data_IF_912602843993
#
_entry.id   IF_912602843993
#
_cell.length_a   1.000
_cell.length_b   1.000
_cell.length_c   1.000
_cell.angle_alpha   90.00
_cell.angle_beta   90.00
_cell.angle_gamma   90.00
#
_symmetry.space_group_name_H-M   'P 1'
#
loop_
_entity.id
_entity.type
_entity.pdbx_description
1 polymer ?
#
# COMPACT_ATOMS: atom_id res chain seq x y z
N UNK A 1 -0.76 14.00 -0.58
CA UNK A 1 0.72 13.50 -0.84
C UNK A 1 1.45 14.34 -0.91
N UNK A 2 2.71 14.55 -0.75
CA UNK A 2 3.67 15.77 -1.16
C UNK A 2 4.86 14.70 -1.73
N UNK A 3 5.32 15.11 -2.62
CA UNK A 3 6.48 15.06 -3.33
C UNK A 3 8.12 15.47 -3.39
N UNK A 4 8.77 15.18 -3.56
CA UNK A 4 10.21 16.11 -3.28
C UNK A 4 11.35 14.70 -4.67
N UNK A 5 11.52 15.72 -5.62
CA UNK A 5 12.37 14.99 -6.04
C UNK A 5 14.17 15.14 -5.16
N UNK A 6 14.60 13.87 -5.52
CA UNK A 6 15.42 13.29 -4.76
C UNK A 6 17.10 13.81 -5.61
N UNK A 7 17.76 14.71 -5.63
CA UNK A 7 19.01 15.28 -6.64
C UNK A 7 20.19 14.97 -5.67
N UNK A 8 21.29 15.01 -6.57
CA UNK A 8 22.87 14.73 -6.21
C UNK A 8 23.28 16.18 -6.76
N UNK A 9 23.74 17.45 -6.02
CA UNK A 9 24.91 18.11 -6.73
C UNK A 9 26.07 17.64 -6.87
N UNK A 10 26.68 16.47 -6.50
CA UNK A 10 27.60 16.00 -7.03
C UNK A 10 28.30 16.33 -8.43
N UNK A 11 29.38 16.07 -9.38
CA UNK A 11 30.20 16.70 -8.97
C UNK A 11 30.08 18.98 -8.90
N UNK A 12 28.84 18.97 -9.61
CA UNK A 12 28.63 20.50 -10.19
C UNK A 12 27.04 21.03 -9.64
N UNK A 13 26.98 21.86 -8.00
CA UNK A 13 25.80 22.36 -7.34
C UNK A 13 24.65 23.06 -8.82
N UNK A 14 25.41 23.64 -9.93
CA UNK A 14 24.56 24.34 -10.77
C UNK A 14 23.83 23.14 -11.89
N UNK A 15 24.44 22.05 -11.38
CA UNK A 15 23.90 20.95 -12.48
C UNK A 15 23.56 19.98 -11.97
N UNK A 16 23.30 19.69 -10.88
CA UNK A 16 22.33 18.59 -10.22
C UNK A 16 21.47 17.66 -10.66
N UNK A 17 22.27 16.52 -10.93
CA UNK A 17 21.49 15.14 -11.32
C UNK A 17 19.97 14.70 -10.43
N UNK A 18 18.89 14.53 -11.33
CA UNK A 18 17.85 13.71 -10.87
C UNK A 18 18.26 12.04 -10.93
N UNK A 19 18.19 12.35 -9.14
CA UNK A 19 17.50 10.72 -9.22
C UNK A 19 16.54 9.76 -8.79
N UNK A 20 15.66 10.51 -8.58
CA UNK A 20 14.08 10.06 -8.59
C UNK A 20 13.27 11.18 -7.56
N UNK A 21 12.40 10.11 -6.75
CA UNK A 21 11.24 11.15 -6.37
C UNK A 21 11.20 10.01 -4.62
N UNK A 22 11.18 11.33 -3.49
CA UNK A 22 10.22 10.32 -2.21
C UNK A 22 9.45 11.37 -1.85
N UNK A 23 8.34 10.20 -2.20
CA UNK A 23 6.52 10.73 -1.71
C UNK A 23 6.39 10.53 -0.07
N UNK A 24 5.72 11.45 0.19
CA UNK A 24 5.28 11.13 1.59
C UNK A 24 3.29 11.17 1.80
N UNK A 25 3.18 10.35 2.46
CA UNK A 25 1.88 10.07 2.92
C UNK A 25 1.33 10.37 4.27
N UNK A 26 0.90 11.94 4.00
CA UNK A 26 0.28 12.17 5.78
C UNK A 26 -0.55 11.78 6.66
N UNK A 27 -1.19 10.90 6.09
CA UNK A 27 -2.22 10.36 6.67
C UNK A 27 -1.81 9.09 7.47
N UNK A 28 -0.37 8.43 7.11
CA UNK A 28 -0.22 7.65 7.34
C UNK A 28 1.24 7.43 8.20
N UNK A 29 1.66 8.70 7.96
CA UNK A 29 3.41 9.22 8.19
C UNK A 29 3.88 8.49 7.56
N UNK A 30 4.37 7.72 6.07
CA UNK A 30 4.76 7.20 5.76
C UNK A 30 5.32 7.69 3.83
N UNK A 31 6.61 7.03 4.01
CA UNK A 31 7.85 7.65 2.60
C UNK A 31 8.02 6.75 2.29
N UNK A 32 7.85 6.47 0.73
CA UNK A 32 8.23 5.48 -0.21
C UNK A 32 8.83 6.59 -1.28
N UNK A 33 9.91 5.47 -1.97
CA UNK A 33 11.03 6.06 -2.94
C UNK A 33 9.96 5.48 -4.41
N UNK A 34 10.61 6.43 -5.38
CA UNK A 34 10.77 5.67 -6.78
C UNK A 34 12.30 6.53 -7.23
N UNK A 35 12.68 5.50 -7.70
CA UNK A 35 14.39 6.30 -8.10
C UNK A 35 13.77 5.91 -10.00
N UNK A 36 15.23 6.53 -10.76
CA UNK A 36 14.88 6.46 -12.24
C UNK A 36 15.40 5.18 -12.38
N UNK A 37 14.96 4.38 -13.53
CA UNK A 37 15.57 3.22 -14.22
C UNK A 37 17.16 4.03 -14.62
N UNK A 38 18.45 3.18 -14.70
CA UNK A 38 19.49 3.21 -15.36
C UNK A 38 20.73 3.98 -14.22
N UNK A 39 19.81 4.82 -12.71
CA UNK A 39 20.93 4.55 -11.64
C UNK A 39 21.52 3.21 -11.82
N UNK A 40 23.08 3.42 -11.75
CA UNK A 40 23.81 1.93 -11.17
C UNK A 40 24.06 2.60 -9.70
N UNK A 41 24.74 1.42 -9.46
CA UNK A 41 25.03 1.60 -7.82
C UNK A 41 25.92 2.49 -6.78
N UNK A 42 26.59 3.17 -7.95
CA UNK A 42 27.24 4.56 -7.77
C UNK A 42 26.70 5.58 -7.46
N UNK A 43 25.66 5.79 -8.39
CA UNK A 43 24.74 7.04 -8.47
C UNK A 43 23.45 6.57 -7.67
N UNK A 44 22.94 5.70 -6.84
CA UNK A 44 21.89 5.60 -6.09
C UNK A 44 22.36 6.11 -4.42
N UNK A 45 21.77 6.83 -3.98
CA UNK A 45 21.56 6.78 -1.98
C UNK A 45 22.21 5.56 -1.63
N UNK A 46 23.21 5.81 -0.97
CA UNK A 46 24.12 4.35 -0.02
C UNK A 46 22.89 3.12 0.16
N UNK A 47 22.39 3.93 0.82
CA UNK A 47 21.12 2.79 1.39
C UNK A 47 19.70 2.13 0.39
N UNK A 48 20.05 3.02 -0.49
CA UNK A 48 18.85 1.71 -2.21
C UNK A 48 20.42 0.71 -2.71
N UNK A 49 21.58 0.84 -2.24
CA UNK A 49 22.74 0.28 -3.71
C UNK A 49 21.78 -1.07 -4.06
N UNK A 50 21.54 -2.01 -2.60
CA UNK A 50 21.31 -3.25 -2.33
C UNK A 50 19.78 -3.38 -3.96
N UNK A 51 18.96 -2.22 -3.33
CA UNK A 51 17.64 -2.30 -4.14
C UNK A 51 17.90 -2.16 -5.67
N UNK A 52 18.79 -1.21 -6.27
CA UNK A 52 19.31 -1.21 -7.77
C UNK A 52 19.83 -2.41 -7.99
N UNK A 53 20.73 -2.99 -7.38
CA UNK A 53 21.36 -4.19 -8.09
C UNK A 53 21.08 -5.55 -8.16
N UNK A 54 19.99 -5.14 -7.62
CA UNK A 54 18.14 -6.61 -7.45
C UNK A 54 17.25 -6.14 -8.98
N UNK A 55 18.09 -4.68 -9.63
CA UNK A 55 16.96 -3.86 -10.31
C UNK A 55 15.51 -3.64 -9.43
N UNK A 56 15.43 -3.36 -8.74
CA UNK A 56 14.58 -2.61 -7.82
C UNK A 56 14.31 -1.35 -7.64
N UNK A 57 13.66 -0.71 -7.77
CA UNK A 57 13.25 1.03 -8.52
C UNK A 57 12.75 1.56 -7.59
N UNK A 58 11.43 0.67 -7.06
CA UNK A 58 10.41 1.15 -6.34
C UNK A 58 10.59 0.35 -4.74
N UNK A 59 11.01 1.56 -4.08
CA UNK A 59 11.18 0.87 -2.39
C UNK A 59 10.42 1.31 -1.29
N UNK A 60 10.14 0.36 -0.76
CA UNK A 60 9.28 0.52 -0.15
C UNK A 60 9.55 1.21 1.26
N UNK A 61 8.27 1.44 2.27
CA UNK A 61 8.23 2.09 3.28
C UNK A 61 9.31 2.05 4.56
N UNK A 62 10.20 1.01 4.74
CA UNK A 62 11.05 0.69 5.29
C UNK A 62 12.40 1.52 5.05
N UNK A 63 12.68 0.97 3.76
CA UNK A 63 13.85 1.38 3.84
C UNK A 63 14.02 3.37 3.17
N UNK A 64 12.81 3.78 2.68
CA UNK A 64 12.80 5.09 2.49
C UNK A 64 12.20 5.98 3.74
N UNK A 65 12.29 5.02 4.57
CA UNK A 65 11.97 5.91 6.19
C UNK A 65 13.25 6.20 6.73
N UNK A 66 14.24 4.87 6.18
CA UNK A 66 15.16 4.81 7.34
C UNK A 66 16.12 5.80 6.04
N UNK A 67 16.27 6.04 4.96
CA UNK A 67 16.83 7.20 4.22
C UNK A 67 16.40 8.91 4.54
N UNK A 68 15.31 9.02 5.36
CA UNK A 68 14.77 10.26 5.57
C UNK A 68 15.23 10.29 6.70
N UNK A 69 15.47 8.99 7.78
CA UNK A 69 15.48 9.34 9.22
C UNK A 69 17.84 9.52 9.30
N UNK A 70 18.28 9.45 8.37
CA UNK A 70 20.04 9.60 7.86
C UNK A 70 20.06 11.12 8.05
N UNK A 71 18.66 12.24 7.50
CA UNK A 71 18.86 13.28 7.26
C UNK A 71 18.64 14.38 8.23
N UNK A 72 17.70 13.92 8.94
CA UNK A 72 17.58 14.66 9.98
C UNK A 72 17.91 14.34 11.24
N UNK A 73 17.45 15.51 12.02
CA UNK A 73 18.35 15.38 13.89
C UNK A 73 17.59 14.21 14.46
N UNK A 74 18.91 13.22 14.50
CA UNK A 74 18.07 11.65 15.69
C UNK A 74 17.42 12.34 16.85
N UNK A 75 16.46 11.23 17.41
CA UNK A 75 15.17 11.24 18.17
C UNK A 75 16.07 11.19 19.36
N UNK A 76 17.52 11.08 19.60
CA UNK A 76 17.85 10.65 20.77
C UNK A 76 19.02 11.68 21.10
N UNK A 77 18.92 12.93 20.27
CA UNK A 77 19.90 13.87 20.58
C UNK A 77 19.10 14.74 22.01
N UNK A 78 20.70 15.04 22.78
CA UNK A 78 19.98 15.31 24.10
C UNK A 78 19.55 16.48 24.30
N UNK A 79 19.73 17.42 23.61
CA UNK A 79 19.40 18.96 22.82
C UNK A 79 17.67 19.01 22.10
N UNK A 80 17.38 17.70 21.81
CA UNK A 80 16.49 18.05 20.42
C UNK A 80 15.04 18.78 21.10
N UNK A 81 14.31 19.06 22.46
CA UNK A 81 13.42 19.50 23.24
C UNK A 81 13.75 20.93 23.08
N UNK A 82 15.00 21.88 22.69
CA UNK A 82 15.57 22.99 22.27
C UNK A 82 15.89 23.04 21.25
N UNK A 83 15.88 22.16 20.06
CA UNK A 83 16.15 22.29 18.53
C UNK A 83 14.57 22.34 18.36
N UNK A 84 13.64 21.30 18.66
CA UNK A 84 12.35 21.65 18.10
C UNK A 84 11.36 22.92 18.70
N UNK A 85 12.11 23.88 19.84
CA UNK A 85 11.16 24.93 20.21
C UNK A 85 12.07 25.92 19.33
N UNK A 86 12.76 26.01 18.55
CA UNK A 86 13.51 26.84 18.15
C UNK A 86 13.02 26.94 16.65
N UNK A 87 12.76 25.80 15.77
CA UNK A 87 12.40 25.37 15.01
C UNK A 87 10.88 26.08 15.22
N UNK A 88 9.88 26.39 15.88
CA UNK A 88 9.06 26.17 16.18
C UNK A 88 8.00 24.74 15.94
N UNK A 89 8.59 23.63 16.10
CA UNK A 89 7.76 22.31 16.16
C UNK A 89 7.16 22.07 16.98
N UNK A 90 5.91 21.51 17.51
CA UNK A 90 5.06 21.27 18.86
C UNK A 90 5.56 19.65 19.50
N UNK A 91 6.27 18.56 18.18
CA UNK A 91 6.69 17.91 18.62
C UNK A 91 7.91 17.41 17.58
N UNK A 92 8.20 15.68 17.44
CA UNK A 92 9.12 15.44 16.43
C UNK A 92 8.22 14.61 15.71
N UNK A 93 8.59 15.68 14.53
CA UNK A 93 7.82 15.88 12.87
C UNK A 93 9.03 15.24 11.60
N UNK A 94 9.52 13.84 11.37
CA UNK A 94 10.19 13.69 10.50
C UNK A 94 10.06 14.42 8.72
N UNK A 95 8.96 14.46 8.48
CA UNK A 95 8.26 15.14 6.79
C UNK A 95 8.79 17.05 7.03
N UNK A 96 8.48 17.50 8.51
CA UNK A 96 9.01 19.08 8.84
C UNK A 96 10.74 18.89 8.85
N UNK A 97 11.32 18.55 9.78
CA UNK A 97 12.57 18.54 9.72
C UNK A 97 13.47 18.03 8.58
N UNK A 98 13.20 17.00 7.91
CA UNK A 98 13.35 16.78 6.82
C UNK A 98 13.56 18.01 5.57
N UNK A 99 11.97 18.77 5.52
CA UNK A 99 11.48 19.93 4.94
C UNK A 99 12.66 21.35 4.93
N UNK A 100 12.82 21.20 5.98
CA UNK A 100 13.65 22.64 6.66
C UNK A 100 15.17 21.96 6.56
N UNK A 101 16.04 20.46 6.59
CA UNK A 101 17.03 20.81 5.92
C UNK A 101 17.38 20.84 4.52
N UNK A 102 16.55 20.73 3.38
CA UNK A 102 16.28 20.50 2.26
C UNK A 102 16.39 18.55 2.10
N UNK A 103 16.52 18.18 3.04
CA UNK A 103 17.20 16.66 3.00
C UNK A 103 18.62 16.61 2.80
N UNK A 104 19.39 17.36 3.40
CA UNK A 104 20.85 17.82 3.38
C UNK A 104 21.30 16.97 4.54
N UNK A 105 22.62 16.60 3.89
CA UNK A 105 23.76 15.63 5.36
C UNK A 105 24.75 15.99 5.28
N UNK A 106 25.22 15.12 6.71
CA UNK A 106 26.85 15.63 5.86
C UNK A 106 27.59 14.55 5.64
N UNK A 107 27.14 13.26 4.93
CA UNK A 107 27.49 12.42 4.46
C UNK A 107 26.96 12.31 3.17
N UNK A 108 26.30 12.88 2.52
CA UNK A 108 26.58 13.07 1.12
C UNK A 108 25.93 14.20 0.49
N UNK A 109 26.05 14.59 -1.21
CA UNK A 109 26.00 15.86 -1.69
C UNK A 109 24.16 15.79 -2.87
N UNK A 110 23.21 14.86 -1.63
CA UNK A 110 22.25 14.82 -1.68
C UNK A 110 21.45 15.89 -1.38
N UNK A 111 19.99 16.07 -2.26
CA UNK A 111 18.98 17.50 -1.22
C UNK A 111 17.90 16.26 -1.64
N UNK A 112 16.85 17.04 -1.52
CA UNK A 112 15.11 17.22 -1.45
C UNK A 112 14.57 18.48 -2.09
N UNK A 113 13.99 18.53 -3.26
CA UNK A 113 13.03 19.39 -4.15
C UNK A 113 11.54 19.38 -4.00
N UNK A 114 10.96 20.08 -2.79
CA UNK A 114 9.62 19.76 -3.54
C UNK A 114 8.55 20.09 -4.65
N UNK A 115 8.38 19.47 -5.14
CA UNK A 115 7.64 19.57 -6.61
C UNK A 115 5.92 19.96 -6.46
N UNK A 116 5.50 19.74 -7.46
CA UNK A 116 3.78 19.65 -8.08
C UNK A 116 3.86 18.02 -8.67
N UNK A 117 2.58 17.23 -8.17
CA UNK A 117 2.88 15.73 -8.92
C UNK A 117 2.58 15.72 -10.16
N UNK A 118 2.32 16.66 -11.46
CA UNK A 118 2.38 17.29 -12.94
C UNK A 118 3.16 17.26 -13.20
N UNK A 119 4.80 17.79 -12.42
CA UNK A 119 6.69 17.67 -12.57
C UNK A 119 7.13 16.42 -12.71
N UNK A 120 6.19 15.20 -12.05
CA UNK A 120 7.27 14.04 -11.74
C UNK A 120 7.33 13.62 -13.54
N UNK A 121 8.55 13.11 -13.35
CA UNK A 121 8.91 12.01 -14.64
C UNK A 121 8.12 11.18 -15.57
N UNK A 122 7.73 10.96 -16.60
CA UNK A 122 7.16 10.27 -17.61
C UNK A 122 6.84 8.73 -16.79
N UNK A 123 8.41 8.32 -16.68
CA UNK A 123 8.71 6.89 -16.54
C UNK A 123 7.80 6.62 -15.02
N UNK A 124 7.95 7.83 -14.65
CA UNK A 124 7.35 7.33 -12.60
C UNK A 124 6.13 7.36 -12.69
N UNK A 125 5.60 8.45 -13.41
CA UNK A 125 3.91 8.19 -13.54
C UNK A 125 3.48 7.05 -14.49
N UNK A 126 4.43 6.32 -15.35
CA UNK A 126 3.88 5.11 -15.85
C UNK A 126 3.99 3.99 -14.75
N UNK A 127 5.17 3.70 -13.80
CA UNK A 127 5.32 2.64 -12.83
C UNK A 127 4.01 3.12 -11.85
N UNK A 128 3.91 4.39 -11.02
CA UNK A 128 2.53 4.83 -10.32
C UNK A 128 1.02 4.37 -11.39
N UNK A 129 1.00 4.32 -11.96
CA UNK A 129 -0.08 3.61 -12.45
C UNK A 129 -0.29 1.95 -12.19
N UNK A 130 1.24 1.35 -12.20
CA UNK A 130 1.12 -0.25 -11.85
C UNK A 130 0.99 -0.28 -10.30
N UNK A 131 0.61 0.63 -9.37
CA UNK A 131 0.89 0.60 -8.52
C UNK A 131 -1.03 -0.03 -7.65
N UNK A 132 -0.62 -0.53 -6.31
CA UNK A 132 -1.86 -1.58 -6.14
C UNK A 132 -3.25 -0.37 -5.46
N UNK A 133 -4.24 -0.33 -6.71
CA UNK A 133 -5.93 0.42 -6.30
C UNK A 133 -6.83 -0.80 -5.23
N UNK A 134 -6.19 -1.92 -5.68
CA UNK A 134 -7.41 -2.78 -4.50
C UNK A 134 -6.72 -4.24 -4.43
N UNK A 135 -6.67 -5.27 -3.61
CA UNK A 135 -6.26 -6.23 -3.03
C UNK A 135 -7.86 -6.99 -2.11
N UNK A 136 -7.74 -8.04 -3.40
CA UNK A 136 -9.16 -8.86 -2.49
C UNK A 136 -8.19 -10.22 -2.22
N UNK A 137 -8.31 -10.86 -0.75
CA UNK A 137 -7.94 -11.97 -0.65
C UNK A 137 -8.75 -13.08 -0.64
N UNK A 138 -8.84 -13.79 -1.62
CA UNK A 138 -9.12 -15.50 -1.97
C UNK A 138 -8.97 -16.41 -1.33
N UNK A 139 -9.97 -17.25 -1.46
CA UNK A 139 -9.40 -18.75 -0.93
C UNK A 139 -8.09 -19.78 -1.24
N UNK A 140 -7.65 -20.33 -0.80
CA UNK A 140 -6.01 -21.07 -1.16
C UNK A 140 -5.46 -19.89 -1.25
N UNK A 141 -5.37 -18.93 -0.34
CA UNK A 141 -3.83 -18.12 -0.23
C UNK A 141 -3.72 -17.42 -1.38
N UNK A 142 -4.55 -17.45 -2.22
CA UNK A 142 -4.50 -16.49 -3.35
C UNK A 142 -5.02 -15.26 -2.70
N UNK A 143 -4.39 -13.91 -4.03
CA UNK A 143 -4.91 -12.50 -3.58
C UNK A 143 -5.48 -12.13 -5.56
N UNK A 144 -6.55 -11.88 -5.28
CA UNK A 144 -7.05 -10.83 -6.83
C UNK A 144 -6.84 -9.11 -6.36
N UNK A 145 -5.61 -8.97 -7.34
CA UNK A 145 -4.92 -7.80 -7.45
C UNK A 145 -5.30 -6.78 -8.11
N UNK A 146 -6.14 -5.52 -8.34
CA UNK A 146 -6.56 -4.77 -9.24
C UNK A 146 -4.79 -3.64 -8.98
N UNK A 147 -5.32 -2.86 -10.08
CA UNK A 147 -4.34 -1.78 -10.40
C UNK A 147 -4.44 -0.60 -10.84
N UNK A 148 -4.32 0.75 -10.62
CA UNK A 148 -4.74 1.83 -11.27
C UNK A 148 -4.87 2.25 -12.75
N UNK A 149 -3.84 1.30 -13.06
CA UNK A 149 -4.22 1.04 -14.73
C UNK A 149 -5.63 0.17 -15.66
N UNK A 150 -6.10 -0.51 -14.75
CA UNK A 150 -6.95 -0.71 -14.45
C UNK A 150 -6.67 -2.72 -15.01
N UNK A 151 -5.86 -3.09 -14.96
CA UNK A 151 -5.33 -4.52 -14.91
C UNK A 151 -5.67 -4.95 -13.67
N UNK A 152 -5.46 -6.58 -13.42
CA UNK A 152 -5.94 -6.98 -12.51
C UNK A 152 -5.31 -8.60 -12.81
N UNK A 153 -4.95 -8.64 -11.28
CA UNK A 153 -4.22 -10.25 -11.25
C UNK A 153 -4.43 -11.44 -10.25
N UNK A 154 -4.47 -13.05 -10.47
CA UNK A 154 -4.91 -13.84 -9.49
C UNK A 154 -3.27 -13.75 -9.45
N UNK A 155 -2.64 -13.64 -7.80
CA UNK A 155 -1.49 -14.09 -7.73
C UNK A 155 -1.42 -15.28 -5.83
N UNK A 156 -0.91 -16.44 -6.09
CA UNK A 156 -0.84 -17.14 -5.56
C UNK A 156 0.29 -16.89 -4.20
N UNK A 157 0.09 -16.54 -3.22
CA UNK A 157 0.82 -15.92 -2.25
C UNK A 157 2.15 -17.47 -1.72
N UNK A 158 1.38 -18.53 -1.83
CA UNK A 158 2.18 -19.52 -1.27
C UNK A 158 3.42 -19.70 -2.70
N UNK A 159 3.38 -19.59 -3.78
CA UNK A 159 3.98 -19.87 -5.00
C UNK A 159 5.44 -18.84 -4.87
N UNK A 160 6.50 -19.52 -4.90
CA UNK A 160 7.68 -18.93 -4.76
C UNK A 160 8.04 -18.56 -3.55
N UNK A 161 7.34 -18.88 -2.32
CA UNK A 161 7.44 -18.19 -0.98
C UNK A 161 7.30 -19.18 -0.09
N UNK A 162 7.45 -20.27 -0.43
CA UNK A 162 6.90 -21.85 0.31
C UNK A 162 8.15 -22.33 1.55
N UNK A 163 9.10 -21.69 1.81
CA UNK A 163 9.85 -21.67 2.67
C UNK A 163 10.18 -20.47 3.93
N UNK A 164 9.04 -19.57 3.61
CA UNK A 164 9.13 -18.39 3.92
C UNK A 164 8.44 -18.50 5.10
N UNK A 165 8.42 -18.97 6.59
CA UNK A 165 8.07 -19.17 7.59
C UNK A 165 6.74 -18.28 8.05
N UNK A 166 6.72 -16.79 7.80
CA UNK A 166 6.31 -15.23 7.76
C UNK A 166 4.87 -15.94 7.10
N UNK A 167 5.20 -16.26 5.65
CA UNK A 167 4.13 -16.26 4.70
C UNK A 167 3.30 -17.61 5.34
N UNK A 168 4.01 -18.54 5.99
CA UNK A 168 3.33 -20.02 5.86
C UNK A 168 2.16 -19.71 7.14
N UNK A 169 3.02 -18.82 8.08
CA UNK A 169 2.22 -18.07 9.44
C UNK A 169 0.83 -17.63 8.50
N UNK A 170 0.82 -16.72 8.27
CA UNK A 170 -0.21 -15.75 7.10
C UNK A 170 -1.24 -16.60 6.51
N UNK A 171 -0.76 -17.60 5.89
CA UNK A 171 -1.74 -18.65 5.15
C UNK A 171 -2.74 -19.97 5.85
N UNK A 172 -1.77 -20.24 6.83
CA UNK A 172 -1.88 -20.80 8.19
C UNK A 172 -3.06 -20.40 8.80
N UNK A 173 -3.56 -19.25 9.29
CA UNK A 173 -4.60 -18.53 9.67
C UNK A 173 -5.76 -18.00 8.85
N UNK A 174 -6.77 -18.07 8.24
CA UNK A 174 -7.92 -17.71 7.75
C UNK A 174 -8.14 -16.02 8.38
N UNK A 175 -8.03 -16.31 9.14
CA UNK A 175 -8.31 -14.63 9.81
C UNK A 175 -6.97 -13.59 9.92
N UNK A 176 -5.87 -14.44 9.96
CA UNK A 176 -4.73 -13.34 9.70
C UNK A 176 -4.80 -13.13 7.96
N UNK A 177 -4.87 -14.27 6.96
CA UNK A 177 -4.50 -13.80 5.55
C UNK A 177 -6.09 -12.51 5.50
N UNK A 178 -7.01 -12.84 5.85
CA UNK A 178 -8.23 -11.75 5.22
C UNK A 178 -7.72 -10.21 6.08
N UNK A 179 -6.86 -10.28 6.80
CA UNK A 179 -6.72 -9.16 7.20
C UNK A 179 -5.67 -7.90 6.29
N UNK A 180 -5.01 -8.93 5.44
CA UNK A 180 -4.74 -8.19 3.76
C UNK A 180 -4.69 -6.79 4.46
N UNK A 181 -3.55 -5.77 4.25
CA UNK A 181 -3.50 -4.40 3.91
C UNK A 181 -2.82 -3.88 3.00
N UNK A 182 -3.56 -2.59 1.93
CA UNK A 182 -2.50 -2.06 1.23
C UNK A 182 -1.64 -1.28 1.68
N UNK A 183 -0.19 -0.72 1.44
CA UNK A 183 0.85 0.22 2.02
C UNK A 183 0.12 1.16 1.03
N UNK A 184 0.47 2.44 1.86
CA UNK A 184 0.18 3.83 1.59
C UNK A 184 0.79 4.18 0.07
N UNK A 185 -0.33 4.68 -1.01
CA UNK A 185 -0.11 4.34 -2.64
C UNK A 185 -0.08 3.52 -2.88
N UNK A 186 -0.48 2.17 -2.61
CA UNK A 186 -0.62 1.08 -3.54
C UNK A 186 0.80 0.57 -3.76
N UNK A 187 1.83 0.53 -2.67
CA UNK A 187 2.91 0.73 -3.07
C UNK A 187 3.32 -1.48 -2.89
N UNK A 188 2.51 -1.82 -1.77
CA UNK A 188 2.64 -3.31 -1.31
C UNK A 188 1.38 -3.65 -0.99
N UNK A 189 1.37 -4.85 -0.83
CA UNK A 189 -0.05 -5.45 0.21
C UNK A 189 1.01 -6.15 1.31
N UNK A 190 0.50 -6.34 3.03
CA UNK A 190 0.95 -6.55 3.72
C UNK A 190 0.23 -7.20 4.42
N UNK A 191 0.72 -8.13 5.98
CA UNK A 191 0.33 -8.50 6.58
C UNK A 191 0.72 -8.05 7.96
N UNK A 192 -0.08 -8.21 9.44
CA UNK A 192 0.63 -8.10 10.23
C UNK A 192 2.09 -8.66 10.74
N UNK A 193 2.74 -9.75 10.04
CA UNK A 193 3.59 -9.95 10.51
C UNK A 193 4.90 -9.27 9.73
N UNK A 194 4.35 -8.37 8.81
CA UNK A 194 5.64 -7.19 8.24
C UNK A 194 6.29 -7.70 7.16
N UNK A 195 5.94 -8.94 6.63
CA UNK A 195 6.57 -9.31 5.47
C UNK A 195 5.39 -9.21 4.63
N UNK A 196 5.92 -8.26 3.62
CA UNK A 196 4.59 -7.83 2.21
C UNK A 196 5.48 -8.21 1.03
N UNK A 197 4.55 -7.92 -0.08
CA UNK A 197 4.92 -7.33 -1.64
C UNK A 197 4.37 -6.81 -2.34
N UNK A 198 5.29 -6.05 -2.79
CA UNK A 198 5.55 -5.19 -3.81
C UNK A 198 4.30 -4.67 -5.01
N UNK A 199 3.76 -4.12 -5.29
CA UNK A 199 2.94 -4.05 -6.02
C UNK A 199 4.08 -4.58 -7.84
N UNK A 200 4.92 -4.41 -7.70
CA UNK A 200 6.05 -4.33 -8.97
C UNK A 200 5.52 -6.11 -9.08
N UNK A 201 6.60 -6.99 -7.73
CA UNK A 201 6.19 -8.38 -7.70
C UNK A 201 4.68 -8.72 -8.45
N UNK A 202 3.78 -8.08 -7.71
CA UNK A 202 2.49 -8.48 -8.18
C UNK A 202 1.79 -8.46 -9.49
N UNK A 203 2.69 -7.28 -9.94
CA UNK A 203 2.22 -6.84 -11.19
C UNK A 203 2.93 -7.58 -12.31
N UNK A 204 3.87 -8.30 -12.21
CA UNK A 204 4.55 -9.58 -12.44
C UNK A 204 5.02 -11.30 -11.83
N UNK A 205 4.44 -11.05 -11.16
CA UNK A 205 4.04 -13.21 -10.87
C UNK A 205 2.69 -13.13 -11.16
N UNK A 206 1.56 -12.51 -11.51
CA UNK A 206 0.19 -12.69 -10.62
C UNK A 206 -0.44 -13.89 -12.26
N UNK A 207 -1.62 -14.23 -12.72
CA UNK A 207 -2.21 -14.93 -13.93
C UNK A 207 -3.41 -13.42 -14.40
N UNK A 208 -3.17 -12.78 -15.34
CA UNK A 208 -4.22 -11.91 -15.85
C UNK A 208 -5.51 -12.05 -16.09
N UNK A 209 -6.33 -11.36 -15.53
CA UNK A 209 -7.37 -12.08 -15.84
C UNK A 209 -8.52 -10.16 -15.69
N UNK A 210 -9.57 -10.98 -16.85
CA UNK A 210 -10.72 -9.36 -17.34
C UNK A 210 -11.72 -9.16 -16.35
N UNK A 211 -11.43 -9.66 -14.96
CA UNK A 211 -12.22 -9.50 -13.79
C UNK A 211 -11.71 -8.00 -13.44
N UNK A 212 -12.86 -6.67 -13.63
CA UNK A 212 -12.36 -5.49 -12.96
C UNK A 212 -12.75 -5.13 -11.85
N UNK A 213 -12.24 -4.37 -10.97
CA UNK A 213 -12.50 -3.92 -9.65
C UNK A 213 -14.70 -3.86 -9.94
N UNK A 214 -14.75 -2.59 -11.28
CA UNK A 214 -16.54 -2.10 -11.08
C UNK A 214 -17.06 -3.56 -11.22
N UNK A 215 -16.87 -4.83 -11.86
CA UNK A 215 -17.51 -5.70 -11.58
C UNK A 215 -17.47 -6.04 -10.10
N UNK A 216 -16.95 -6.14 -9.40
CA UNK A 216 -17.08 -6.53 -7.77
C UNK A 216 -17.69 -5.78 -7.11
N UNK A 217 -17.98 -4.26 -7.75
CA UNK A 217 -18.91 -3.30 -7.01
C UNK A 217 -20.47 -3.12 -7.84
N UNK A 218 -19.97 -4.11 -8.89
CA UNK A 218 -21.27 -4.17 -9.51
C UNK A 218 -22.21 -5.68 -9.02
N UNK A 219 -21.28 -6.54 -8.37
CA UNK A 219 -22.15 -7.59 -7.84
C UNK A 219 -22.11 -7.32 -6.64
N UNK A 220 -21.93 -7.03 -5.73
CA UNK A 220 -21.93 -6.09 -4.25
C UNK A 220 -22.95 -4.84 -4.66
N UNK A 221 -23.17 -4.51 -5.98
CA UNK A 221 -24.60 -4.12 -5.58
C UNK A 221 -25.96 -4.18 -5.93
N UNK A 222 -25.43 -5.11 -6.94
CA UNK A 222 -26.72 -5.89 -7.35
C UNK A 222 -27.28 -7.62 -6.64
N UNK A 223 -26.32 -7.58 -6.36
CA UNK A 223 -26.60 -9.30 -5.57
C UNK A 223 -26.53 -9.38 -3.89
N UNK A 224 -26.07 -8.49 -3.50
CA UNK A 224 -26.34 -8.55 -2.29
C UNK A 224 -27.34 -7.58 -1.57
N UNK A 225 -28.33 -8.28 -0.94
CA UNK A 225 -29.37 -8.45 -0.25
C UNK A 225 -29.02 -7.98 1.25
N UNK A 226 -29.83 -6.85 2.00
CA UNK A 226 -30.02 -6.81 3.55
C UNK A 226 -30.70 -7.78 4.38
N UNK A 227 -30.73 -7.47 5.29
CA UNK A 227 -32.08 -7.99 6.32
C UNK A 227 -33.33 -7.42 6.37
N UNK A 228 -33.37 -5.96 5.60
CA UNK A 228 -34.66 -4.62 5.48
C UNK A 228 -35.30 -5.42 3.34
N UNK A 229 -34.47 -5.72 2.94
CA UNK A 229 -34.84 -6.04 1.69
C UNK A 229 -34.87 -7.44 1.43
N UNK A 230 -34.15 -8.55 2.04
CA UNK A 230 -34.85 -9.71 2.59
C UNK A 230 -36.62 -9.50 2.45
N UNK A 231 -36.71 -9.04 3.59
CA UNK A 231 -38.00 -9.07 4.10
C UNK A 231 -38.74 -9.35 3.14
N UNK A 232 -38.70 -7.75 2.68
CA UNK A 232 -39.74 -7.34 1.32
C UNK A 232 -39.70 -8.40 0.23
N UNK A 233 -38.53 -8.34 -0.47
CA UNK A 233 -38.69 -9.76 -1.20
C UNK A 233 -39.62 -11.12 -0.82
N UNK A 234 -39.81 -11.52 0.68
CA UNK A 234 -39.79 -12.89 1.25
C UNK A 234 -41.34 -12.31 1.45
N UNK A 235 -41.79 -11.25 1.69
CA UNK A 235 -42.89 -10.44 2.09
C UNK A 235 -43.35 -11.34 3.68
N UNK A 236 -42.38 -11.20 4.35
CA UNK A 236 -41.78 -11.93 5.75
C UNK A 236 -41.55 -10.62 6.86
N UNK A 237 -41.70 -11.05 7.76
CA UNK A 237 -41.12 -10.17 9.53
C UNK A 237 -39.55 -10.30 9.47
N UNK A 238 -38.78 -9.69 9.87
CA UNK A 238 -37.64 -9.26 10.32
C UNK A 238 -37.18 -11.02 11.71
N UNK A 239 -38.35 -11.48 11.81
CA UNK A 239 -38.27 -12.07 13.22
C UNK A 239 -37.96 -13.65 12.07
N UNK A 240 -38.77 -13.80 11.00
CA UNK A 240 -38.81 -14.92 10.47
C UNK A 240 -37.58 -15.16 9.59
N UNK A 241 -36.76 -13.71 9.13
CA UNK A 241 -35.37 -13.75 8.52
C UNK A 241 -34.65 -14.43 9.77
N UNK A 242 -34.72 -14.52 10.78
CA UNK A 242 -33.99 -14.48 11.84
C UNK A 242 -34.15 -15.79 12.27
N UNK A 243 -35.19 -16.29 12.66
CA UNK A 243 -35.79 -18.05 12.62
C UNK A 243 -35.14 -18.62 11.16
N UNK A 244 -34.86 -18.06 9.83
CA UNK A 244 -34.64 -18.89 8.94
C UNK A 244 -33.23 -19.41 9.00
N UNK A 245 -32.46 -17.70 9.26
CA UNK A 245 -30.50 -18.22 9.80
C UNK A 245 -30.51 -19.10 10.35
N UNK A 246 -31.41 -19.13 12.08
CA UNK A 246 -31.05 -20.17 13.13
C UNK A 246 -31.26 -21.40 12.94
N UNK A 247 -31.94 -21.68 11.57
CA UNK A 247 -32.59 -22.91 11.32
C UNK A 247 -31.63 -23.18 10.21
N UNK A 248 -30.85 -22.68 9.99
CA UNK A 248 -29.62 -23.10 8.51
C UNK A 248 -30.55 -22.94 7.03
N UNK A 249 -31.53 -22.42 7.08
CA UNK A 249 -32.57 -22.34 5.75
C UNK A 249 -31.40 -21.48 4.68
N UNK A 250 -30.90 -20.01 5.72
CA UNK A 250 -30.20 -19.44 5.15
C UNK A 250 -29.11 -18.60 5.30
N UNK A 251 -28.00 -18.36 4.88
CA UNK A 251 -26.64 -18.52 5.35
C UNK A 251 -26.20 -16.68 5.10
N UNK A 252 -26.10 -16.54 5.83
CA UNK A 252 -25.50 -14.61 6.10
C UNK A 252 -24.45 -14.81 5.53
N UNK A 253 -23.63 -13.82 4.57
CA UNK A 253 -22.11 -13.46 4.48
C UNK A 253 -21.38 -12.67 5.34
N UNK A 254 -22.35 -11.85 6.00
CA UNK A 254 -22.03 -11.24 6.94
C UNK A 254 -23.07 -10.41 8.34
N UNK A 255 -22.37 -11.11 9.60
CA UNK A 255 -23.59 -10.59 10.26
C UNK A 255 -22.92 -9.01 11.18
N UNK A 256 -24.11 -8.16 11.18
CA UNK A 256 -23.69 -7.07 12.57
C UNK A 256 -24.57 -7.01 13.28
N UNK A 257 -24.79 -6.81 14.86
CA UNK A 257 -25.31 -6.62 15.71
C UNK A 257 -27.05 -6.81 15.37
N UNK A 258 -27.21 -5.89 14.61
CA UNK A 258 -28.93 -5.62 13.80
C UNK A 258 -28.99 -6.02 12.41
N UNK A 259 -27.82 -6.11 11.35
CA UNK A 259 -28.59 -6.60 10.15
C UNK A 259 -27.23 -7.31 9.66
N UNK A 260 -28.11 -7.98 8.51
CA UNK A 260 -27.11 -9.35 8.03
C UNK A 260 -26.74 -9.33 6.05
N UNK A 261 -26.24 -9.68 5.54
CA UNK A 261 -26.17 -9.47 4.02
C UNK A 261 -26.25 -11.06 3.73
N UNK A 262 -26.90 -10.68 2.81
CA UNK A 262 -27.20 -12.45 2.27
C UNK A 262 -27.05 -12.24 0.53
N UNK A 263 -27.02 -13.43 -0.25
CA UNK A 263 -26.80 -13.41 -1.83
C UNK A 263 -28.34 -12.70 -1.86
N UNK A 264 -28.68 -12.41 -2.85
CA UNK A 264 -29.83 -12.40 -3.39
C UNK A 264 -30.68 -13.76 -4.28
N UNK A 265 -29.79 -14.35 -4.60
CA UNK A 265 -30.57 -15.83 -5.35
C UNK A 265 -30.08 -16.54 -4.49
N UNK A 266 -29.84 -16.78 -3.04
CA UNK A 266 -29.97 -17.84 -1.87
C UNK A 266 -31.64 -17.47 -1.45
N UNK A 267 -31.91 -15.97 -1.21
CA UNK A 267 -32.97 -15.31 -1.04
C UNK A 267 -34.36 -15.54 -1.95
N UNK A 268 -34.44 -15.20 -3.07
CA UNK A 268 -34.64 -15.71 -4.21
C UNK A 268 -34.86 -16.90 -4.09
N UNK A 269 -34.33 -17.71 -3.87
CA UNK A 269 -34.89 -19.31 -3.92
C UNK A 269 -35.69 -19.91 -3.11
N UNK A 270 -35.84 -19.39 -2.29
CA UNK A 270 -36.72 -19.54 -1.03
C UNK A 270 -38.19 -19.58 -1.40
#
# INVERSE_FOLDING_TARGET
MKVFEIRDSFPDPANSKLLGYLFYYEAKNSFHTELLKGLDEWEAPFIFQKSIHDGRYSIGSGLSAKFVLQRIVPRERQNLGEILRTNRLRGYDECRLLTMSEGRCAQDDLFLVKIEEDLIEPEIKERMQKKIKEAIPLSSGRVLVFFIDGKSRIVDIKENNSEDLMIERVLKYKELFERLHITPGGNDIQWATGRGFSAEEMYEAGEETNIKLEDMVDFVTNRLVDTTEATKILGCSRQYINQMVKEGRITPLRSESNNRLFLLSEIESL
#
